data_IF_133070833282
#
_entry.id   IF_133070833282
#
_cell.length_a   1.000
_cell.length_b   1.000
_cell.length_c   1.000
_cell.angle_alpha   90.00
_cell.angle_beta   90.00
_cell.angle_gamma   90.00
#
_symmetry.space_group_name_H-M   'P 1'
#
loop_
_entity.id
_entity.type
_entity.pdbx_description
1 polymer ?
#
# COMPACT_ATOMS: atom_id res chain seq x y z
N UNK A 1 -49.56 -58.13 -36.57
CA UNK A 1 -48.94 -58.46 -35.07
C UNK A 1 -47.46 -57.37 -34.63
N UNK A 2 -46.93 -56.39 -34.22
CA UNK A 2 -46.41 -56.08 -32.97
C UNK A 2 -45.26 -56.17 -33.56
N UNK A 3 -44.53 -54.59 -34.14
CA UNK A 3 -44.53 -53.88 -33.02
C UNK A 3 -43.72 -52.24 -33.79
N UNK A 4 -44.31 -51.27 -33.45
CA UNK A 4 -43.92 -49.66 -33.42
C UNK A 4 -42.19 -50.11 -32.59
N UNK A 5 -41.28 -48.96 -32.67
CA UNK A 5 -41.12 -48.02 -32.16
C UNK A 5 -39.94 -46.79 -33.17
N UNK A 6 -40.69 -45.97 -33.00
CA UNK A 6 -40.51 -44.32 -33.13
C UNK A 6 -39.02 -43.99 -32.49
N UNK A 7 -37.86 -43.78 -32.70
CA UNK A 7 -37.09 -42.40 -32.81
C UNK A 7 -37.00 -41.49 -33.00
N UNK A 8 -36.87 -40.28 -32.25
CA UNK A 8 -37.00 -39.05 -32.05
C UNK A 8 -35.21 -38.54 -32.04
N UNK A 9 -35.32 -37.47 -33.12
CA UNK A 9 -33.87 -36.83 -33.60
C UNK A 9 -33.34 -36.04 -31.63
N UNK A 10 -32.61 -36.07 -31.42
CA UNK A 10 -31.62 -33.85 -31.69
C UNK A 10 -30.61 -34.30 -32.46
N UNK A 11 -29.92 -33.29 -33.11
CA UNK A 11 -29.75 -31.95 -33.29
C UNK A 11 -28.90 -31.51 -32.01
N UNK A 12 -27.23 -31.75 -32.17
CA UNK A 12 -26.32 -31.88 -31.32
C UNK A 12 -26.49 -29.86 -31.90
N UNK A 13 -26.69 -29.02 -31.10
CA UNK A 13 -26.38 -27.95 -31.17
C UNK A 13 -25.26 -27.62 -29.74
N UNK A 14 -23.93 -27.44 -30.38
CA UNK A 14 -22.85 -26.90 -29.70
C UNK A 14 -23.08 -25.41 -29.17
N UNK A 15 -23.92 -24.90 -28.65
CA UNK A 15 -23.70 -24.08 -27.56
C UNK A 15 -23.08 -24.21 -26.59
N UNK A 16 -22.14 -23.83 -26.72
CA UNK A 16 -21.05 -23.64 -25.25
C UNK A 16 -21.61 -22.87 -24.59
N UNK A 17 -22.27 -23.29 -23.70
CA UNK A 17 -22.59 -23.09 -22.59
C UNK A 17 -21.43 -23.16 -21.42
N UNK A 18 -21.15 -21.85 -21.65
CA UNK A 18 -20.02 -21.32 -19.89
C UNK A 18 -21.01 -21.29 -19.12
N UNK A 19 -20.92 -21.85 -18.00
CA UNK A 19 -21.44 -21.74 -16.78
C UNK A 19 -21.43 -20.22 -16.14
N UNK A 20 -23.05 -19.05 -16.46
CA UNK A 20 -23.04 -18.40 -15.39
C UNK A 20 -23.18 -18.51 -14.32
N UNK A 21 -22.20 -18.35 -13.18
CA UNK A 21 -22.37 -18.68 -11.33
C UNK A 21 -23.68 -18.31 -11.12
N UNK A 22 -24.62 -18.42 -10.46
CA UNK A 22 -25.75 -18.34 -10.36
C UNK A 22 -25.44 -16.69 -9.46
N UNK A 23 -26.27 -16.13 -9.22
CA UNK A 23 -26.75 -15.03 -8.49
C UNK A 23 -27.49 -15.76 -7.17
N UNK A 24 -27.35 -15.14 -6.42
CA UNK A 24 -27.23 -15.00 -4.50
C UNK A 24 -26.79 -14.93 -4.00
N UNK A 25 -26.85 -14.37 -3.00
CA UNK A 25 -26.04 -13.97 -1.36
C UNK A 25 -24.58 -13.58 -1.31
N UNK A 26 -24.54 -12.37 -1.36
CA UNK A 26 -22.74 -11.77 -0.36
C UNK A 26 -22.35 -12.13 -1.39
N UNK A 27 -22.23 -11.27 -2.78
CA UNK A 27 -20.81 -11.74 -3.50
C UNK A 27 -19.70 -11.15 -2.98
N UNK A 28 -18.95 -12.19 -2.35
CA UNK A 28 -17.46 -12.55 -2.08
C UNK A 28 -16.86 -12.81 -3.11
N UNK A 29 -15.53 -12.48 -3.47
CA UNK A 29 -14.76 -12.72 -4.49
C UNK A 29 -13.53 -13.50 -3.14
N UNK A 30 -13.21 -14.72 -3.91
CA UNK A 30 -12.52 -15.45 -3.57
C UNK A 30 -10.99 -15.21 -3.89
N UNK A 31 -10.93 -13.96 -2.94
CA UNK A 31 -9.28 -13.54 -3.21
C UNK A 31 -8.00 -14.75 -2.61
N UNK A 32 -7.08 -14.77 -2.80
CA UNK A 32 -6.00 -15.40 -2.42
C UNK A 32 -5.85 -15.09 -0.93
N UNK A 33 -4.53 -15.01 -0.83
CA UNK A 33 -3.57 -14.08 0.35
C UNK A 33 -3.57 -12.88 -0.19
N UNK A 34 -4.03 -11.70 0.64
CA UNK A 34 -4.08 -10.33 -0.01
C UNK A 34 -2.29 -9.99 -0.23
N UNK A 35 -1.64 -10.57 0.42
CA UNK A 35 -0.51 -9.77 0.66
C UNK A 35 0.45 -10.32 -0.62
N UNK A 36 -0.09 -11.77 -1.27
CA UNK A 36 0.35 -11.92 -2.52
C UNK A 36 0.09 -10.77 -3.52
N UNK A 37 -0.44 -10.39 -3.30
CA UNK A 37 -1.01 -9.20 -4.75
C UNK A 37 -0.17 -8.38 -4.40
N UNK A 38 -0.03 -7.88 -5.83
CA UNK A 38 0.60 -6.31 -5.97
C UNK A 38 0.55 -5.21 -5.44
N UNK A 39 1.09 -4.39 -4.97
CA UNK A 39 0.56 -3.21 -4.31
C UNK A 39 0.94 -1.94 -5.05
N UNK A 40 0.03 -1.40 -4.91
CA UNK A 40 0.42 0.14 -5.58
C UNK A 40 -0.95 1.56 -4.63
N UNK A 41 -0.30 2.44 -4.75
CA UNK A 41 -0.26 3.26 -3.79
C UNK A 41 -1.45 4.37 -4.81
N UNK A 42 -2.21 5.04 -4.46
CA UNK A 42 -2.99 6.17 -5.40
C UNK A 42 -2.41 7.14 -5.70
N UNK A 43 -1.92 7.88 -6.70
CA UNK A 43 -1.45 9.22 -7.11
C UNK A 43 -2.74 10.01 -7.64
N UNK A 44 -3.74 9.62 -8.03
CA UNK A 44 -4.67 10.48 -8.34
C UNK A 44 -6.08 9.58 -9.20
N UNK A 45 -6.95 10.31 -9.13
CA UNK A 45 -8.24 9.28 -9.67
C UNK A 45 -9.15 10.43 -10.39
N UNK A 46 -9.25 10.05 -11.51
CA UNK A 46 -10.23 10.44 -12.53
C UNK A 46 -11.82 9.48 -12.80
N UNK A 47 -12.81 10.12 -13.43
CA UNK A 47 -13.75 9.90 -13.65
C UNK A 47 -13.55 8.26 -14.82
N UNK A 48 -12.45 7.64 -15.70
CA UNK A 48 -12.14 6.94 -16.28
C UNK A 48 -11.06 6.02 -16.00
N UNK A 49 -9.99 6.90 -14.60
CA UNK A 49 -9.13 5.81 -14.35
C UNK A 49 -8.34 6.49 -12.87
N UNK A 50 -8.03 5.03 -12.36
CA UNK A 50 -7.13 5.69 -11.20
C UNK A 50 -5.59 5.04 -11.52
N UNK A 51 -4.97 6.28 -11.24
CA UNK A 51 -3.39 6.49 -11.29
C UNK A 51 -2.80 5.71 -9.83
N UNK A 52 -1.92 5.10 -10.31
CA UNK A 52 -1.13 4.03 -9.19
C UNK A 52 0.83 4.49 -9.58
N UNK A 53 0.87 4.79 -7.98
CA UNK A 53 2.45 4.61 -8.17
C UNK A 53 2.98 3.38 -7.61
N UNK A 54 3.61 2.72 -8.80
CA UNK A 54 4.42 1.40 -8.81
C UNK A 54 6.00 1.26 -8.43
N UNK A 55 6.45 2.76 -7.94
CA UNK A 55 7.52 2.02 -7.63
C UNK A 55 7.74 1.20 -6.57
N UNK A 56 7.43 1.48 -5.57
CA UNK A 56 7.55 -0.10 -4.36
C UNK A 56 7.50 -1.19 -5.18
N UNK A 57 6.00 -1.61 -5.86
CA UNK A 57 5.92 -3.14 -5.94
C UNK A 57 7.15 -3.24 -7.37
N UNK A 58 7.97 -2.46 -7.78
CA UNK A 58 8.73 -2.70 -9.21
C UNK A 58 9.74 -2.66 -8.72
N UNK A 59 10.29 -1.91 -7.54
CA UNK A 59 11.66 -2.27 -6.54
C UNK A 59 11.70 -3.58 -6.29
N UNK A 60 10.17 -3.91 -5.46
CA UNK A 60 10.51 -5.48 -4.83
C UNK A 60 10.58 -6.21 -5.91
N UNK A 61 9.84 -6.05 -6.57
CA UNK A 61 10.37 -7.44 -7.85
C UNK A 61 11.60 -7.44 -8.50
N UNK A 62 12.45 -5.78 -8.40
CA UNK A 62 13.87 -5.62 -9.22
C UNK A 62 14.58 -6.56 -8.03
N UNK A 63 14.71 -6.36 -6.99
CA UNK A 63 15.28 -7.01 -5.91
C UNK A 63 15.38 -8.56 -5.98
N UNK A 64 14.18 -9.31 -6.35
CA UNK A 64 13.30 -10.13 -6.13
C UNK A 64 14.51 -11.33 -7.31
N UNK A 65 14.40 -10.49 -8.43
CA UNK A 65 15.46 -11.40 -9.82
C UNK A 65 16.70 -10.81 -9.47
N UNK A 66 17.00 -9.88 -8.50
CA UNK A 66 18.38 -9.92 -8.12
C UNK A 66 19.39 -8.95 -9.20
N UNK A 67 18.20 -7.42 -9.12
CA UNK A 67 19.22 -6.13 -9.93
C UNK A 67 19.42 -5.36 -8.75
N UNK A 68 20.83 -4.98 -9.15
CA UNK A 68 20.76 -4.02 -8.45
C UNK A 68 19.87 -2.60 -8.37
N UNK A 69 19.10 -1.95 -7.64
CA UNK A 69 17.75 -1.36 -8.28
C UNK A 69 18.33 0.40 -7.11
N UNK A 70 18.72 1.17 -8.38
CA UNK A 70 19.67 2.08 -8.32
C UNK A 70 18.43 3.62 -8.72
N UNK A 71 17.50 3.05 -9.72
CA UNK A 71 16.49 4.01 -10.12
C UNK A 71 15.24 4.34 -9.26
N UNK A 72 15.74 5.99 -8.80
CA UNK A 72 14.18 6.50 -8.04
C UNK A 72 13.53 7.21 -8.78
N UNK A 73 12.98 6.85 -10.07
CA UNK A 73 12.34 6.92 -11.18
C UNK A 73 10.50 6.84 -10.62
N UNK A 74 9.83 7.70 -10.75
CA UNK A 74 8.68 7.50 -10.03
C UNK A 74 7.76 6.20 -11.75
N UNK A 75 7.11 5.02 -10.85
CA UNK A 75 6.51 4.07 -12.35
C UNK A 75 5.13 4.46 -11.92
N UNK A 76 4.33 4.40 -12.64
CA UNK A 76 3.13 5.01 -13.16
C UNK A 76 2.56 4.00 -13.50
N UNK A 77 1.05 3.21 -13.14
CA UNK A 77 0.07 2.65 -13.54
C UNK A 77 -1.48 2.93 -13.51
N UNK A 78 -1.89 3.39 -14.98
CA UNK A 78 -3.01 3.58 -15.12
C UNK A 78 -4.26 2.00 -15.06
N UNK A 79 -5.23 2.57 -13.95
CA UNK A 79 -6.06 1.55 -13.71
C UNK A 79 -7.49 1.85 -14.45
N UNK A 80 -7.95 1.68 -15.91
CA UNK A 80 -9.33 1.78 -16.24
C UNK A 80 -10.51 1.71 -15.58
N UNK A 81 -11.22 2.23 -15.00
CA UNK A 81 -12.55 2.74 -14.22
C UNK A 81 -13.56 1.93 -14.79
N UNK A 82 -13.78 1.00 -15.28
CA UNK A 82 -15.02 0.46 -16.19
C UNK A 82 -16.23 -0.35 -15.42
N UNK A 83 -17.47 0.01 -15.49
CA UNK A 83 -18.29 -1.08 -15.14
C UNK A 83 -18.30 -2.60 -14.84
N UNK A 84 -17.23 -3.12 -15.15
CA UNK A 84 -16.64 -4.32 -14.83
C UNK A 84 -15.74 -4.61 -13.84
N UNK A 85 -15.08 -3.19 -13.21
CA UNK A 85 -14.19 -3.23 -12.33
C UNK A 85 -14.69 -3.39 -10.80
N UNK A 86 -14.83 -4.49 -10.17
CA UNK A 86 -15.11 -5.29 -8.96
C UNK A 86 -14.01 -4.27 -8.05
N UNK A 87 -14.38 -3.31 -7.16
CA UNK A 87 -13.28 -2.80 -5.83
C UNK A 87 -13.99 -3.25 -4.64
N UNK A 88 -12.80 -4.15 -3.60
CA UNK A 88 -13.25 -5.17 -2.85
C UNK A 88 -12.75 -4.67 -1.86
N UNK A 89 -13.22 -5.07 -0.58
CA UNK A 89 -12.49 -4.99 0.87
C UNK A 89 -11.58 -6.25 0.51
N UNK A 90 -10.62 -5.87 1.94
CA UNK A 90 -9.68 -7.42 2.34
C UNK A 90 -10.02 -8.49 2.59
N UNK A 91 -11.37 -8.64 2.82
CA UNK A 91 -11.97 -9.89 3.38
C UNK A 91 -12.66 -10.33 1.46
N UNK A 92 -12.74 -9.54 0.69
CA UNK A 92 -13.24 -9.72 -0.50
C UNK A 92 -14.35 -9.80 -1.22
N UNK A 93 -15.22 -9.02 -0.30
CA UNK A 93 -16.46 -8.16 -0.17
C UNK A 93 -16.40 -6.96 -1.06
N UNK A 94 -17.89 -6.90 -1.95
CA UNK A 94 -17.90 -5.54 -3.07
C UNK A 94 -18.57 -4.64 -2.12
N UNK A 95 -17.30 -3.61 -2.34
CA UNK A 95 -17.60 -2.44 -2.04
C UNK A 95 -18.77 -1.51 -3.13
N UNK A 96 -19.95 -0.90 -2.49
CA UNK A 96 -20.60 -0.49 -3.36
C UNK A 96 -20.43 1.35 -2.88
N UNK A 97 -19.96 1.75 -3.81
CA UNK A 97 -19.86 3.31 -3.76
C UNK A 97 -18.71 3.36 -3.18
N UNK A 98 -17.19 2.66 -3.28
CA UNK A 98 -15.74 2.99 -2.82
C UNK A 98 -15.71 4.43 -2.50
N UNK A 99 -15.13 4.89 -1.77
CA UNK A 99 -14.43 6.06 -1.35
C UNK A 99 -12.70 5.97 -1.46
N UNK A 100 -12.29 5.83 -2.44
CA UNK A 100 -10.74 5.82 -2.51
C UNK A 100 -10.11 6.98 -2.73
N UNK A 101 -8.98 7.48 -1.84
CA UNK A 101 -8.60 8.70 -1.86
C UNK A 101 -7.06 8.56 -2.47
N UNK A 102 -6.44 9.87 -2.40
CA UNK A 102 -5.25 9.72 -2.88
C UNK A 102 -4.08 8.76 -1.86
N UNK A 103 -3.22 8.82 -2.10
CA UNK A 103 -2.18 8.11 -0.86
C UNK A 103 -2.47 6.77 -0.45
N UNK A 104 -4.07 6.28 -0.53
CA UNK A 104 -4.49 4.90 -0.50
C UNK A 104 -3.85 3.68 -0.91
N UNK A 105 -3.86 2.58 -0.39
CA UNK A 105 -2.86 1.13 -0.91
C UNK A 105 -3.93 1.02 -1.67
N UNK A 106 -3.64 0.30 -2.34
CA UNK A 106 -4.84 -1.07 -3.25
C UNK A 106 -3.64 -2.24 -3.68
N UNK A 107 -4.20 -2.95 -3.55
CA UNK A 107 -3.65 -4.49 -4.15
C UNK A 107 -4.69 -5.11 -4.94
N UNK A 108 -3.60 -5.98 -6.10
CA UNK A 108 -4.15 -6.28 -7.27
C UNK A 108 -3.79 -7.47 -7.93
N UNK A 109 -4.18 -8.32 -8.80
CA UNK A 109 -3.81 -9.80 -9.03
C UNK A 109 -3.12 -9.35 -11.00
N UNK A 110 -2.00 -9.00 -10.58
CA UNK A 110 -1.31 -8.14 -11.85
C UNK A 110 0.58 -9.12 -11.55
N UNK A 111 1.06 -9.59 -12.42
CA UNK A 111 2.54 -10.37 -12.54
C UNK A 111 3.26 -8.99 -12.87
N UNK A 112 4.34 -8.31 -11.86
CA UNK A 112 4.82 -6.94 -12.56
C UNK A 112 6.29 -7.68 -13.02
N UNK A 113 6.19 -8.90 -13.79
CA UNK A 113 6.97 -9.48 -14.73
C UNK A 113 5.98 -8.91 -16.47
N UNK A 114 4.91 -8.59 -16.15
CA UNK A 114 4.65 -7.58 -17.30
C UNK A 114 4.31 -6.33 -17.32
N UNK A 115 4.76 -5.87 -16.68
CA UNK A 115 5.04 -3.86 -16.61
C UNK A 115 5.90 -3.54 -17.60
N UNK A 116 5.23 -2.76 -18.25
CA UNK A 116 5.73 -1.67 -19.23
C UNK A 116 5.21 -0.04 -19.01
N UNK A 117 5.88 0.39 -18.47
CA UNK A 117 6.03 1.86 -18.09
C UNK A 117 5.59 2.73 -19.56
N UNK A 118 5.87 2.20 -20.59
CA UNK A 118 5.10 2.77 -22.02
C UNK A 118 3.85 2.01 -22.13
N UNK A 119 3.22 1.15 -21.40
CA UNK A 119 2.18 0.48 -21.89
C UNK A 119 0.87 1.54 -21.48
N UNK A 120 -0.38 1.24 -22.44
CA UNK A 120 -1.18 2.76 -21.99
C UNK A 120 -2.15 1.96 -21.05
N UNK A 121 -3.64 1.88 -20.45
CA UNK A 121 -4.23 2.26 -19.22
C UNK A 121 -4.62 0.43 -19.05
N UNK A 122 -4.54 0.19 -18.50
CA UNK A 122 -4.98 -1.19 -17.70
C UNK A 122 -6.65 -1.59 -17.45
N UNK A 123 -6.97 -2.81 -17.91
CA UNK A 123 -8.38 -3.61 -17.55
C UNK A 123 -7.99 -4.58 -16.39
N UNK A 124 -8.53 -4.33 -15.47
CA UNK A 124 -8.50 -5.25 -14.35
C UNK A 124 -10.10 -6.11 -13.96
N UNK A 125 -10.27 -6.99 -13.33
CA UNK A 125 -11.34 -7.58 -12.72
C UNK A 125 -11.63 -7.30 -11.72
N UNK A 126 -10.90 -6.74 -11.03
CA UNK A 126 -10.99 -5.77 -9.56
C UNK A 126 -9.51 -5.60 -8.91
N UNK A 127 -9.87 -4.67 -7.96
CA UNK A 127 -8.69 -4.29 -6.90
C UNK A 127 -9.52 -3.91 -5.46
N UNK A 128 -8.58 -4.22 -5.03
CA UNK A 128 -8.62 -4.69 -3.45
C UNK A 128 -8.29 -3.33 -2.63
N UNK A 129 -9.25 -2.91 -1.51
CA UNK A 129 -8.93 -1.16 -1.04
C UNK A 129 -7.78 -2.41 0.12
N UNK A 130 -6.58 -2.08 0.61
CA UNK A 130 -5.85 -2.65 1.62
C UNK A 130 -5.73 -1.84 2.64
N UNK A 131 -6.37 -0.16 3.30
CA UNK A 131 -5.61 0.59 4.09
C UNK A 131 -4.29 0.08 4.68
N UNK A 132 -3.34 1.10 4.28
CA UNK A 132 -1.93 0.91 5.52
C UNK A 132 -2.48 1.07 6.89
N UNK A 133 -2.84 0.71 7.47
CA UNK A 133 -2.60 0.61 9.03
C UNK A 133 -1.64 0.93 10.25
N UNK A 134 -2.07 2.17 11.42
CA UNK A 134 -1.16 2.21 12.03
C UNK A 134 0.05 1.66 12.38
N UNK A 135 -0.46 0.20 12.85
CA UNK A 135 0.37 -0.91 12.79
C UNK A 135 1.85 -0.82 12.03
N UNK A 136 0.82 -1.11 10.43
CA UNK A 136 2.13 -1.24 9.20
C UNK A 136 2.99 -0.47 9.31
N UNK A 137 2.33 0.91 9.46
CA UNK A 137 3.76 2.17 9.46
C UNK A 137 4.61 2.32 10.54
N UNK A 138 4.36 1.70 11.56
CA UNK A 138 4.58 1.61 12.85
C UNK A 138 6.22 0.42 12.65
N UNK A 139 5.32 -0.34 11.53
CA UNK A 139 6.12 -1.80 11.73
C UNK A 139 7.74 -1.26 10.49
N UNK A 140 7.29 -0.83 9.64
CA UNK A 140 8.09 0.27 8.62
C UNK A 140 9.60 0.80 9.15
N UNK A 141 9.36 1.48 10.33
CA UNK A 141 10.47 2.44 11.23
C UNK A 141 10.79 1.56 12.47
N UNK A 142 10.53 0.77 12.51
CA UNK A 142 11.33 -0.11 14.15
C UNK A 142 12.05 -1.04 13.34
N UNK A 143 12.95 -0.84 14.10
CA UNK A 143 14.13 -1.42 13.79
C UNK A 143 14.36 -3.04 14.12
N UNK A 144 14.83 -3.97 13.14
CA UNK A 144 15.03 -5.19 13.19
C UNK A 144 15.93 -6.12 13.98
N UNK A 145 16.67 -4.75 14.35
CA UNK A 145 18.08 -5.28 15.29
C UNK A 145 17.96 -4.34 16.82
N UNK A 146 18.34 -4.91 17.76
CA UNK A 146 18.63 -3.83 19.09
C UNK A 146 19.01 -2.27 18.35
N UNK A 147 18.10 -1.40 19.36
CA UNK A 147 18.39 0.06 19.12
C UNK A 147 16.85 0.85 18.55
N UNK A 148 17.48 2.17 18.52
CA UNK A 148 16.29 2.86 18.05
C UNK A 148 16.51 3.18 16.65
N UNK A 149 15.14 3.73 16.09
CA UNK A 149 15.08 4.58 14.75
C UNK A 149 14.26 5.49 15.26
N UNK A 150 14.92 7.03 14.77
CA UNK A 150 14.16 8.13 14.90
C UNK A 150 13.17 8.72 13.62
N UNK A 151 12.04 8.77 14.06
CA UNK A 151 11.51 10.09 13.06
C UNK A 151 11.35 11.70 13.09
N UNK A 152 11.87 12.28 12.44
CA UNK A 152 11.52 13.68 13.03
C UNK A 152 10.18 14.02 12.03
N UNK A 153 8.83 14.16 13.03
CA UNK A 153 7.67 14.23 12.19
C UNK A 153 7.97 15.72 11.82
N UNK A 154 7.17 16.41 10.19
CA UNK A 154 7.16 18.33 9.96
C UNK A 154 5.78 18.20 9.20
N UNK A 155 5.69 19.09 9.29
CA UNK A 155 4.95 20.09 8.17
C UNK A 155 5.20 20.87 7.11
N UNK A 156 5.83 20.02 5.77
CA UNK A 156 6.09 20.61 4.32
C UNK A 156 5.76 22.18 4.30
N UNK A 157 4.53 21.89 4.09
CA UNK A 157 4.11 23.82 4.38
C UNK A 157 4.80 24.63 4.81
N UNK A 158 5.19 24.26 6.33
CA UNK A 158 5.93 25.14 7.24
C UNK A 158 7.22 25.83 6.74
N UNK A 159 7.79 24.51 5.81
CA UNK A 159 9.61 24.70 5.68
C UNK A 159 10.09 23.98 6.50
N UNK A 160 11.36 23.11 6.18
CA UNK A 160 12.10 22.17 6.64
C UNK A 160 13.04 23.29 7.50
N UNK A 161 12.72 23.58 9.09
CA UNK A 161 13.33 24.62 9.46
C UNK A 161 14.74 23.10 9.68
N UNK A 162 16.01 24.13 9.17
CA UNK A 162 17.04 23.35 8.58
C UNK A 162 17.61 22.88 10.20
N UNK A 163 17.46 21.36 10.71
CA UNK A 163 17.85 20.97 11.95
C UNK A 163 19.15 20.92 11.81
N UNK A 164 20.39 21.43 13.01
CA UNK A 164 21.16 21.77 13.04
C UNK A 164 21.86 20.27 13.42
N UNK A 165 23.06 20.73 12.05
CA UNK A 165 23.50 19.18 11.67
C UNK A 165 24.08 18.69 12.16
N UNK A 166 24.72 19.43 13.66
CA UNK A 166 25.54 19.14 14.39
C UNK A 166 24.97 18.63 15.83
N UNK A 167 23.83 19.02 15.94
CA UNK A 167 22.87 18.06 17.15
C UNK A 167 22.26 16.86 16.29
N UNK A 168 22.03 16.59 14.97
CA UNK A 168 21.96 15.18 14.23
C UNK A 168 22.44 14.54 14.44
N UNK A 169 23.72 15.14 14.44
CA UNK A 169 25.04 13.76 13.73
C UNK A 169 25.52 13.49 14.87
N UNK A 170 25.22 14.35 16.62
CA UNK A 170 25.89 13.69 17.52
C UNK A 170 24.90 12.46 18.00
N UNK A 171 23.46 12.86 17.51
CA UNK A 171 22.31 11.79 17.19
C UNK A 171 22.98 10.53 16.78
N UNK A 172 23.14 10.69 15.62
CA UNK A 172 23.49 9.48 15.23
C UNK A 172 24.55 9.06 15.33
N UNK A 173 25.59 9.19 15.75
CA UNK A 173 27.01 8.87 16.63
C UNK A 173 26.58 7.87 17.93
N UNK A 174 25.41 8.31 18.30
CA UNK A 174 24.85 7.16 19.77
C UNK A 174 24.73 5.71 19.05
N UNK A 175 25.73 4.92 19.81
CA UNK A 175 25.66 3.73 19.44
C UNK A 175 24.42 2.85 19.11
N UNK A 176 23.37 3.18 19.66
CA UNK A 176 21.62 2.95 20.05
C UNK A 176 20.87 3.12 19.07
N UNK A 177 21.45 4.55 18.16
CA UNK A 177 20.77 5.07 17.23
C UNK A 177 20.38 4.55 15.76
N UNK A 178 20.14 3.80 15.30
CA UNK A 178 20.39 3.45 13.90
C UNK A 178 19.74 4.23 13.11
N UNK A 179 18.79 5.01 12.72
CA UNK A 179 18.82 5.90 11.59
C UNK A 179 17.62 6.64 11.88
N UNK A 180 17.73 7.81 11.03
CA UNK A 180 16.97 9.00 10.85
C UNK A 180 16.08 9.44 10.42
N UNK A 181 14.60 8.91 9.76
CA UNK A 181 13.46 9.18 9.28
C UNK A 181 13.08 11.17 9.07
N UNK A 182 13.24 11.33 8.09
CA UNK A 182 12.46 12.82 7.51
C UNK A 182 11.04 12.21 7.44
N UNK A 183 9.44 12.56 8.31
CA UNK A 183 8.62 12.47 7.94
C UNK A 183 7.78 13.35 7.88
N UNK A 184 7.61 13.91 6.18
CA UNK A 184 6.66 15.22 5.83
C UNK A 184 4.88 14.35 6.22
N UNK A 185 4.44 15.10 7.06
CA UNK A 185 3.10 15.03 7.65
C UNK A 185 2.17 15.70 6.43
N UNK A 186 0.96 14.47 6.22
CA UNK A 186 -0.03 15.26 5.26
C UNK A 186 -1.09 14.63 6.11
N UNK A 187 -2.38 15.83 6.27
CA UNK A 187 -3.22 15.42 6.37
C UNK A 187 -4.35 14.97 5.88
N UNK A 188 -4.08 15.01 4.19
CA UNK A 188 -4.85 14.46 3.04
C UNK A 188 -4.39 12.95 2.68
N UNK A 189 -3.37 12.51 3.10
CA UNK A 189 -2.83 11.36 2.90
C UNK A 189 -2.69 10.18 4.21
N UNK A 190 -3.77 9.34 4.64
CA UNK A 190 -3.47 8.76 5.48
C UNK A 190 -2.17 8.29 5.86
N UNK A 191 -1.55 7.16 4.82
CA UNK A 191 -0.41 6.86 5.04
C UNK A 191 0.72 7.87 5.62
N UNK A 192 0.51 8.73 5.59
CA UNK A 192 1.60 9.93 5.73
C UNK A 192 1.03 10.71 6.78
N UNK A 193 0.07 10.36 7.60
CA UNK A 193 -0.68 10.96 8.98
C UNK A 193 0.04 11.07 9.97
N UNK A 194 0.90 11.30 9.89
CA UNK A 194 1.83 10.65 11.07
C UNK A 194 1.59 11.08 12.37
N UNK A 195 0.37 12.69 12.50
CA UNK A 195 0.19 13.04 13.79
C UNK A 195 -0.92 12.01 14.28
N UNK A 196 -1.88 11.53 13.40
CA UNK A 196 -3.18 10.46 13.48
C UNK A 196 -2.55 9.44 14.18
N UNK A 197 -1.26 8.99 13.21
CA UNK A 197 -0.45 7.89 13.68
C UNK A 197 0.30 7.50 14.88
N UNK A 198 0.61 8.53 15.57
CA UNK A 198 1.60 8.44 16.40
C UNK A 198 1.19 9.13 17.99
N UNK A 199 0.05 10.22 17.50
CA UNK A 199 -0.76 10.75 18.83
C UNK A 199 -0.19 12.39 18.64
N UNK A 200 0.25 12.43 18.06
CA UNK A 200 1.09 13.69 18.19
C UNK A 200 0.22 15.22 18.32
N UNK A 201 0.25 15.91 19.46
CA UNK A 201 -0.13 16.56 19.71
C UNK A 201 0.49 18.03 19.24
N UNK A 202 1.43 18.64 18.51
CA UNK A 202 2.21 19.60 18.03
C UNK A 202 3.36 19.42 17.15
N UNK A 203 3.46 19.75 16.12
CA UNK A 203 4.28 19.51 15.24
C UNK A 203 5.41 20.93 15.25
N UNK A 204 7.06 20.95 14.66
CA UNK A 204 7.36 19.63 14.18
C UNK A 204 7.87 18.46 15.78
N UNK A 205 7.89 17.49 15.46
CA UNK A 205 8.07 16.59 17.15
C UNK A 205 8.90 15.42 16.26
N UNK A 206 9.67 14.70 17.24
CA UNK A 206 9.91 13.78 17.23
C UNK A 206 9.89 12.69 17.96
N UNK A 207 9.76 11.19 17.43
CA UNK A 207 9.18 9.84 17.43
C UNK A 207 9.92 8.94 17.12
N UNK A 208 10.62 7.91 18.45
CA UNK A 208 11.10 6.85 18.91
C UNK A 208 10.89 5.62 18.38
N UNK A 209 11.48 4.48 17.65
CA UNK A 209 11.02 3.40 17.56
C UNK A 209 11.61 2.33 17.71
N UNK A 210 10.87 1.63 18.73
CA UNK A 210 12.44 0.49 19.12
C UNK A 210 11.71 -1.13 18.28
N UNK A 211 12.78 -1.90 19.09
CA UNK A 211 12.77 -3.25 18.15
C UNK A 211 11.49 -4.14 18.14
N UNK A 212 10.24 -3.63 19.49
CA UNK A 212 9.73 -4.13 19.56
C UNK A 212 8.30 -3.48 19.01
N UNK A 213 8.28 -2.50 18.24
CA UNK A 213 7.24 -1.52 17.48
C UNK A 213 6.63 -0.60 18.54
N UNK A 214 7.29 -0.56 19.62
CA UNK A 214 6.73 0.57 20.21
C UNK A 214 7.13 1.90 19.94
N UNK A 215 6.22 3.16 20.12
CA UNK A 215 6.63 4.73 19.67
C UNK A 215 6.41 5.30 20.85
N UNK A 216 7.32 6.47 20.87
CA UNK A 216 7.57 7.54 21.91
C UNK A 216 7.78 8.79 21.18
N UNK A 217 6.87 9.67 21.32
CA UNK A 217 7.03 11.16 21.09
C UNK A 217 7.60 12.23 22.23
N UNK A 218 8.34 12.78 21.27
CA UNK A 218 9.04 14.08 21.73
C UNK A 218 8.85 15.39 21.19
N UNK A 219 8.93 16.35 22.31
CA UNK A 219 8.73 17.69 21.73
C UNK A 219 9.73 18.72 21.08
N UNK A 220 11.36 17.58 21.58
CA UNK A 220 12.20 18.05 21.54
C UNK A 220 13.53 16.98 21.27
N UNK A 221 14.69 17.96 20.47
CA UNK A 221 15.84 16.80 20.15
C UNK A 221 16.58 16.73 21.72
N UNK A 222 16.70 17.70 22.02
CA UNK A 222 17.28 17.60 23.54
C UNK A 222 16.53 16.49 24.69
N UNK A 223 15.21 16.47 24.37
CA UNK A 223 14.69 15.03 25.04
C UNK A 223 14.87 13.59 24.52
N UNK A 224 15.02 13.70 23.62
CA UNK A 224 15.39 12.40 22.76
C UNK A 224 16.73 11.87 23.02
N UNK A 225 17.92 13.01 22.54
CA UNK A 225 19.25 12.89 23.28
C UNK A 225 19.39 12.41 24.92
N UNK A 226 18.64 12.93 25.60
CA UNK A 226 18.41 12.65 27.10
C UNK A 226 18.04 10.81 27.13
N UNK A 227 17.01 10.64 26.56
CA UNK A 227 16.20 8.90 26.31
C UNK A 227 17.48 8.13 25.86
N UNK A 228 18.00 8.41 25.00
CA UNK A 228 19.24 7.44 24.26
C UNK A 228 20.35 7.28 25.14
N UNK A 229 20.65 8.54 25.76
CA UNK A 229 21.50 8.81 26.61
C UNK A 229 21.50 7.97 28.36
N UNK A 230 20.61 7.82 28.46
CA UNK A 230 19.98 6.84 29.85
C UNK A 230 19.69 5.40 29.88
N UNK A 231 19.38 4.79 28.49
CA UNK A 231 19.51 3.60 28.14
C UNK A 231 20.70 2.78 28.15
#
# INVERSE_FOLDING_TARGET
MKKTWLFILPALMLTACGTNPSQNSGDQIHIGNVDDLTEGYVLGITDETITLNMSPAHQAHALEEGYEFTDMMLRSMDVVRTDELDVIDRNGSIMEDPDIEEGERLRFDFDMAEFDDIEGPIELDYVVVDPVTAEEIIAEYAPSEPGVTVGYVYDETDGVNELPEGDVNDLLDHPDVLDLYYLPQSSDDHAHNYKEIFEIETLPAWVLFDEDANVTVYESLEDVQAEVNEN
#
